data_IF_260265515212
#
_entry.id   IF_260265515212
#
_cell.length_a   1.000
_cell.length_b   1.000
_cell.length_c   1.000
_cell.angle_alpha   90.00
_cell.angle_beta   90.00
_cell.angle_gamma   90.00
#
_symmetry.space_group_name_H-M   'P 1'
#
loop_
_entity.id
_entity.type
_entity.pdbx_description
1 polymer ?
#
# COMPACT_ATOMS: atom_id res chain seq x y z
N UNK A 1 1.96 8.87 -15.75
CA UNK A 1 3.60 8.76 -15.36
C UNK A 1 3.69 7.73 -14.30
N UNK A 2 4.81 6.81 -14.80
CA UNK A 2 5.13 5.94 -13.68
C UNK A 2 6.04 6.28 -12.58
N UNK A 3 5.18 6.31 -11.69
CA UNK A 3 5.35 6.53 -9.89
C UNK A 3 7.18 5.57 -10.20
N UNK A 4 7.12 4.66 -10.68
CA UNK A 4 8.43 3.95 -10.55
C UNK A 4 9.64 3.66 -11.14
N UNK A 5 9.77 4.78 -12.21
CA UNK A 5 10.14 4.95 -13.23
C UNK A 5 11.72 5.40 -12.68
N UNK A 6 13.11 5.23 -12.48
CA UNK A 6 13.79 5.88 -11.72
C UNK A 6 14.45 7.24 -12.18
N UNK A 7 14.18 7.76 -13.97
CA UNK A 7 14.28 8.84 -14.25
C UNK A 7 13.50 9.96 -14.08
N UNK A 8 12.18 9.57 -13.11
CA UNK A 8 11.29 10.53 -12.66
C UNK A 8 11.93 11.52 -12.05
N UNK A 9 11.79 12.96 -11.98
CA UNK A 9 11.62 13.83 -11.06
C UNK A 9 11.39 13.61 -9.70
N UNK A 10 12.33 13.88 -9.09
CA UNK A 10 11.77 13.61 -7.28
C UNK A 10 10.30 14.48 -6.99
N UNK A 11 9.83 13.72 -6.82
CA UNK A 11 8.31 14.54 -6.06
C UNK A 11 8.34 15.39 -5.09
N UNK A 12 8.06 16.68 -5.60
CA UNK A 12 7.95 18.07 -4.46
C UNK A 12 7.00 17.81 -3.19
N UNK A 13 7.29 18.57 -2.20
CA UNK A 13 6.20 18.28 -0.79
C UNK A 13 4.73 19.28 -1.39
N UNK A 14 5.16 19.94 -2.42
CA UNK A 14 3.45 21.26 -3.28
C UNK A 14 2.99 19.92 -4.07
N UNK A 15 3.75 19.05 -5.13
CA UNK A 15 3.01 18.27 -5.44
C UNK A 15 2.35 17.14 -4.78
N UNK A 16 3.33 16.37 -3.91
CA UNK A 16 2.23 15.93 -2.99
C UNK A 16 0.82 16.59 -2.03
N UNK A 17 1.04 17.52 -1.97
CA UNK A 17 -0.39 18.33 -1.33
C UNK A 17 -1.06 18.37 -2.27
N UNK A 18 -0.90 18.75 -3.67
CA UNK A 18 -1.77 18.98 -4.44
C UNK A 18 -2.36 17.80 -4.76
N UNK A 19 -1.68 16.56 -4.93
CA UNK A 19 -2.16 15.17 -5.13
C UNK A 19 -3.11 14.62 -3.61
N UNK A 20 -2.41 14.50 -2.66
CA UNK A 20 -3.33 14.28 -1.83
C UNK A 20 -5.06 15.41 -1.45
N UNK A 21 -4.91 16.69 -1.76
CA UNK A 21 -5.58 17.67 -1.75
C UNK A 21 -7.16 17.54 -2.27
N UNK A 22 -6.12 16.59 -3.95
CA UNK A 22 -7.74 16.15 -4.88
C UNK A 22 -8.36 14.56 -4.28
N UNK A 23 -7.92 13.90 -2.90
CA UNK A 23 -8.78 12.83 -2.29
C UNK A 23 -9.92 12.99 -1.42
N UNK A 24 -10.23 12.48 -0.60
CA UNK A 24 -11.54 12.56 -0.02
C UNK A 24 -10.57 12.80 1.62
N UNK A 25 -10.28 13.55 2.10
CA UNK A 25 -9.48 14.07 2.92
C UNK A 25 -9.98 14.14 4.36
N UNK A 26 -10.93 13.17 4.38
CA UNK A 26 -11.10 12.60 5.42
C UNK A 26 -10.52 11.06 5.65
N UNK A 27 -9.80 10.33 4.38
CA UNK A 27 -9.70 9.39 4.17
C UNK A 27 -8.00 9.11 5.09
N UNK A 28 -7.85 7.89 5.70
CA UNK A 28 -6.78 7.58 6.37
C UNK A 28 -5.81 7.41 5.84
N UNK A 29 -4.80 8.11 5.66
CA UNK A 29 -3.29 7.75 4.89
C UNK A 29 -2.14 7.00 5.01
N UNK A 30 -1.57 5.58 4.77
CA UNK A 30 -0.57 5.34 5.28
C UNK A 30 0.25 4.84 3.71
N UNK A 31 1.56 4.50 4.12
CA UNK A 31 2.65 4.51 3.68
C UNK A 31 2.96 2.54 2.88
N UNK A 32 2.44 2.95 1.81
CA UNK A 32 3.04 1.07 1.29
C UNK A 32 4.39 0.69 0.93
N UNK A 33 5.25 -0.14 1.03
CA UNK A 33 6.50 -0.63 0.84
C UNK A 33 6.18 -2.17 0.70
N UNK A 34 7.56 -2.61 -0.49
CA UNK A 34 7.17 -4.17 -1.06
C UNK A 34 9.13 -4.03 -1.30
N UNK A 35 9.10 -4.62 -0.23
CA UNK A 35 10.46 -4.99 0.07
C UNK A 35 10.66 -6.54 -0.42
N UNK A 36 9.95 -7.52 -0.41
CA UNK A 36 9.74 -8.71 -0.79
C UNK A 36 7.97 -9.44 -0.67
N UNK A 37 6.80 -8.91 0.01
CA UNK A 37 6.01 -8.69 -0.46
C UNK A 37 4.76 -7.47 -0.20
N UNK A 38 3.86 -6.92 -0.87
CA UNK A 38 3.13 -5.34 -0.74
C UNK A 38 3.04 -5.61 0.64
N UNK A 39 3.32 -4.29 1.60
CA UNK A 39 2.75 -4.38 2.98
C UNK A 39 1.99 -2.49 2.85
N UNK A 40 1.90 -2.86 3.81
CA UNK A 40 0.85 -1.58 4.64
C UNK A 40 1.42 -1.05 5.95
N UNK A 41 1.88 -0.09 6.11
CA UNK A 41 2.49 0.93 7.83
C UNK A 41 1.67 2.23 7.38
N UNK A 42 1.86 2.57 8.79
CA UNK A 42 1.36 3.77 9.37
C UNK A 42 2.00 4.85 9.03
N UNK A 43 2.45 5.93 8.80
CA UNK A 43 2.98 7.06 9.30
C UNK A 43 3.30 7.82 10.17
N UNK A 44 4.03 7.60 10.96
CA UNK A 44 4.45 8.26 12.20
C UNK A 44 5.03 9.68 12.49
N UNK A 45 5.20 10.19 11.22
CA UNK A 45 5.39 11.51 11.23
C UNK A 45 6.20 12.19 10.07
N UNK A 46 6.06 13.26 9.40
CA UNK A 46 7.19 14.26 8.36
C UNK A 46 7.68 15.01 9.13
N UNK A 47 9.32 15.03 8.80
CA UNK A 47 10.41 15.70 9.40
C UNK A 47 11.06 16.33 8.36
N UNK A 48 11.53 17.58 8.05
CA UNK A 48 12.17 18.23 7.12
C UNK A 48 13.68 18.58 7.44
N UNK A 49 14.32 18.38 6.48
CA UNK A 49 15.80 18.44 6.81
C UNK A 49 16.77 19.09 5.17
N UNK A 50 17.92 19.07 5.16
CA UNK A 50 18.58 19.49 4.03
C UNK A 50 19.18 18.58 3.89
N UNK A 51 19.46 17.95 2.75
CA UNK A 51 20.76 16.95 2.32
C UNK A 51 22.27 17.69 2.46
N UNK A 52 22.59 17.10 2.24
CA UNK A 52 24.58 17.34 1.86
C UNK A 52 24.83 18.52 1.13
N UNK A 53 23.86 18.51 -0.20
CA UNK A 53 23.78 20.00 -1.15
C UNK A 53 23.22 21.29 -0.53
N UNK A 54 23.00 21.18 0.38
CA UNK A 54 21.72 21.68 1.15
C UNK A 54 20.50 21.55 0.32
N UNK A 55 20.05 20.48 -0.34
CA UNK A 55 18.42 20.95 -0.99
C UNK A 55 17.56 20.84 0.02
N UNK A 56 16.08 21.27 0.02
CA UNK A 56 14.82 20.41 0.77
C UNK A 56 14.64 19.19 0.94
N UNK A 57 14.81 18.75 1.84
CA UNK A 57 14.07 17.21 1.93
C UNK A 57 12.78 16.96 2.88
N UNK A 58 12.04 15.82 3.04
CA UNK A 58 10.67 15.61 3.91
C UNK A 58 11.16 14.14 3.77
N UNK A 59 11.64 13.62 5.37
CA UNK A 59 11.05 12.32 5.52
C UNK A 59 9.83 12.01 6.16
N UNK A 60 9.50 11.17 5.66
CA UNK A 60 7.90 10.48 6.05
C UNK A 60 8.72 9.30 6.96
N UNK A 61 8.34 9.87 8.62
CA UNK A 61 8.83 8.13 9.67
C UNK A 61 8.04 7.19 8.81
N UNK A 62 8.40 6.17 8.59
CA UNK A 62 7.64 4.73 8.77
C UNK A 62 7.61 4.49 10.55
N UNK A 63 6.35 3.84 10.42
CA UNK A 63 5.76 3.67 11.52
C UNK A 63 5.50 1.96 11.76
N UNK A 64 4.36 1.62 12.69
CA UNK A 64 4.02 0.18 12.77
C UNK A 64 3.55 -0.24 10.99
N UNK A 65 4.09 -1.62 10.98
CA UNK A 65 3.28 -2.44 9.87
C UNK A 65 1.86 -3.02 10.77
N UNK A 66 0.93 -2.75 9.74
CA UNK A 66 -0.25 -3.05 9.47
C UNK A 66 -0.62 -4.23 9.26
N UNK A 67 -0.25 -4.87 7.97
CA UNK A 67 -0.10 -6.02 7.65
C UNK A 67 -0.12 -6.03 6.09
N UNK A 68 -0.44 -6.88 5.43
CA UNK A 68 -0.35 -7.17 4.11
C UNK A 68 -1.10 -6.06 3.34
N UNK A 69 -0.59 -5.38 2.09
CA UNK A 69 -1.24 -4.18 1.62
C UNK A 69 -2.30 -4.70 0.38
N UNK A 70 -3.88 -4.06 0.06
CA UNK A 70 -4.64 -5.08 -0.18
C UNK A 70 -4.02 -4.91 -1.73
N UNK A 71 -4.47 -6.36 -2.49
CA UNK A 71 -4.13 -6.63 -3.20
C UNK A 71 -4.49 -5.58 -4.53
N UNK A 72 -5.51 -4.87 -4.84
CA UNK A 72 -5.74 -3.98 -5.11
C UNK A 72 -5.25 -2.49 -5.79
N UNK A 73 -4.08 -2.53 -4.64
CA UNK A 73 -3.28 -0.95 -4.14
C UNK A 73 -2.38 -1.75 -4.59
N UNK A 74 -2.09 -2.57 -4.89
CA UNK A 74 -0.47 -3.69 -5.10
C UNK A 74 -0.55 -3.84 -6.63
N UNK A 75 -1.75 -3.68 -7.09
CA UNK A 75 -1.66 -3.73 -8.90
C UNK A 75 -1.57 -2.32 -9.06
N UNK A 76 -2.35 -1.44 -8.84
CA UNK A 76 -2.39 -0.06 -9.32
C UNK A 76 -1.11 0.90 -8.81
N UNK A 77 -0.30 -0.28 -7.64
CA UNK A 77 1.34 0.37 -7.76
C UNK A 77 2.11 -0.52 -8.64
N UNK A 78 1.33 -1.31 -9.42
CA UNK A 78 1.86 -2.41 -10.30
C UNK A 78 3.41 -3.27 -9.66
N UNK A 79 3.03 -3.28 -8.58
CA UNK A 79 4.04 -4.35 -7.46
C UNK A 79 3.13 -6.35 -8.33
N UNK A 80 1.87 -6.20 -8.71
CA UNK A 80 1.39 -7.30 -9.10
C UNK A 80 0.53 -7.23 -9.95
N UNK A 81 0.33 -8.19 -10.73
CA UNK A 81 -0.74 -8.31 -11.58
C UNK A 81 -2.03 -8.94 -11.37
N UNK A 82 -2.69 -8.35 -11.90
CA UNK A 82 -4.36 -8.34 -12.05
C UNK A 82 -4.54 -9.89 -11.63
N UNK A 83 -5.16 -10.81 -10.12
CA UNK A 83 -5.10 -11.88 -10.22
C UNK A 83 -6.75 -12.58 -9.77
N UNK A 84 -7.19 -13.25 -10.66
CA UNK A 84 -8.92 -13.55 -10.52
C UNK A 84 -8.83 -14.16 -9.12
N UNK A 85 -9.91 -13.78 -8.20
CA UNK A 85 -10.09 -14.14 -6.91
C UNK A 85 -10.43 -15.89 -7.07
N UNK A 86 -9.42 -16.71 -5.85
CA UNK A 86 -9.76 -18.67 -6.36
C UNK A 86 -11.08 -18.59 -6.38
N UNK A 87 -11.35 -19.22 -7.23
CA UNK A 87 -12.28 -20.38 -6.93
C UNK A 87 -12.93 -20.72 -5.48
N UNK A 88 -14.09 -19.82 -4.76
CA UNK A 88 -14.74 -20.79 -3.53
C UNK A 88 -15.20 -22.09 -3.67
N UNK A 89 -14.26 -22.54 -3.46
CA UNK A 89 -14.92 -24.38 -3.17
C UNK A 89 -16.18 -24.52 -1.99
N UNK A 90 -17.22 -24.76 -2.30
CA UNK A 90 -18.25 -24.89 -1.62
C UNK A 90 -17.85 -26.27 -0.95
N UNK A 91 -17.35 -25.81 0.39
CA UNK A 91 -17.42 -27.07 1.33
C UNK A 91 -18.57 -27.88 1.40
N UNK A 92 -18.46 -28.75 0.86
CA UNK A 92 -19.40 -30.43 0.45
C UNK A 92 -20.18 -30.34 2.31
N UNK A 93 -20.85 -30.02 2.56
CA UNK A 93 -21.54 -30.50 3.98
C UNK A 93 -21.10 -32.23 4.02
N UNK A 94 -20.29 -32.33 4.98
CA UNK A 94 -20.49 -33.71 5.36
C UNK A 94 -22.20 -34.33 5.72
N UNK A 95 -22.47 -35.51 5.64
CA UNK A 95 -23.56 -35.91 5.69
C UNK A 95 -23.56 -36.54 6.99
N UNK A 96 -24.33 -36.51 7.65
CA UNK A 96 -24.46 -37.01 9.31
C UNK A 96 -24.98 -38.84 8.69
N UNK A 97 -23.94 -39.54 9.16
CA UNK A 97 -24.43 -41.07 8.78
C UNK A 97 -25.43 -41.17 10.13
N UNK A 98 -26.67 -41.46 9.83
CA UNK A 98 -27.50 -41.98 10.63
C UNK A 98 -27.54 -43.65 10.55
N UNK A 99 -26.58 -43.55 11.40
CA UNK A 99 -26.73 -45.40 12.32
C UNK A 99 -27.74 -45.40 13.45
N UNK A 100 -29.11 -45.95 13.01
CA UNK A 100 -29.72 -46.68 13.88
C UNK A 100 -29.89 -48.34 14.39
N UNK A 101 -29.55 -48.69 14.72
CA UNK A 101 -29.25 -50.73 15.27
C UNK A 101 -29.17 -50.31 16.89
#
# INVERSE_FOLDING_TARGET
MDPLNPESPELTVGELIDKLSALDREATVRLAVNPFFPMAHRIAGAVATRDENGHRLVFLADGDQLGHLPPEVAVQLTWQEPTAAPPRSRRRAARPDGGDR
#
